data_IF_382234272732
#
_entry.id   IF_382234272732
#
_cell.length_a   1.000
_cell.length_b   1.000
_cell.length_c   1.000
_cell.angle_alpha   90.00
_cell.angle_beta   90.00
_cell.angle_gamma   90.00
#
_symmetry.space_group_name_H-M   'P 1'
#
loop_
_entity.id
_entity.type
_entity.pdbx_description
1 polymer ?
#
# COMPACT_ATOMS: atom_id res chain seq x y z
N UNK A 1 0.11 -8.04 -16.27
CA UNK A 1 -0.12 -8.18 -14.78
C UNK A 1 -1.05 -9.17 -13.83
N UNK A 2 -0.65 -9.44 -12.77
CA UNK A 2 -1.57 -10.52 -12.15
C UNK A 2 -2.44 -10.35 -11.51
N UNK A 3 -3.81 -10.44 -11.32
CA UNK A 3 -4.87 -9.72 -10.43
C UNK A 3 -5.14 -10.87 -9.56
N UNK A 4 -5.75 -10.17 -8.46
CA UNK A 4 -5.65 -11.17 -7.27
C UNK A 4 -7.79 -11.19 -7.34
N UNK A 5 -7.95 -12.31 -7.49
CA UNK A 5 -9.68 -12.69 -7.81
C UNK A 5 -10.40 -12.04 -6.48
N UNK A 6 -10.02 -11.17 -5.43
CA UNK A 6 -10.90 -10.71 -4.24
C UNK A 6 -11.16 -9.27 -4.27
N UNK A 7 -10.48 -8.57 -5.53
CA UNK A 7 -10.88 -7.36 -5.81
C UNK A 7 -11.50 -6.81 -7.47
N UNK A 8 -12.10 -5.81 -7.82
CA UNK A 8 -12.29 -5.59 -9.23
C UNK A 8 -11.06 -5.19 -9.47
N UNK A 9 -10.85 -5.54 -11.12
CA UNK A 9 -9.14 -5.64 -11.84
C UNK A 9 -9.26 -3.29 -11.62
N UNK A 10 -10.52 -3.13 -12.02
CA UNK A 10 -9.91 -1.30 -11.51
C UNK A 10 -10.00 -0.64 -10.57
N UNK A 11 -10.18 -1.73 -9.16
CA UNK A 11 -9.62 -1.38 -8.00
C UNK A 11 -8.21 -2.04 -8.17
N UNK A 12 -7.72 -3.07 -8.18
CA UNK A 12 -6.32 -3.30 -8.02
C UNK A 12 -5.45 -2.60 -8.92
N UNK A 13 -6.59 -1.62 -10.18
CA UNK A 13 -4.90 -0.87 -10.59
C UNK A 13 -5.02 0.55 -9.76
N UNK A 14 -6.32 0.85 -9.23
CA UNK A 14 -5.85 1.99 -8.26
C UNK A 14 -4.62 1.58 -7.32
N UNK A 15 -4.96 0.39 -6.53
CA UNK A 15 -3.95 0.29 -5.54
C UNK A 15 -2.60 0.10 -6.30
N UNK A 16 -2.15 -0.40 -7.23
CA UNK A 16 -1.02 -0.24 -7.66
C UNK A 16 -0.76 0.82 -8.11
N UNK A 17 -1.44 1.90 -8.28
CA UNK A 17 -1.14 3.33 -8.30
C UNK A 17 -0.39 4.01 -7.09
N UNK A 18 -1.36 3.53 -6.30
CA UNK A 18 -1.23 3.58 -4.67
C UNK A 18 0.74 3.04 -4.52
N UNK A 19 0.44 2.02 -4.61
CA UNK A 19 2.33 1.08 -4.73
C UNK A 19 3.08 2.46 -4.93
N UNK A 20 2.72 2.52 -6.60
CA UNK A 20 3.59 3.48 -6.81
C UNK A 20 3.96 4.84 -6.41
N UNK A 21 2.97 5.41 -5.78
CA UNK A 21 2.64 6.70 -5.13
C UNK A 21 3.77 6.33 -3.79
N UNK A 22 3.23 5.24 -2.85
CA UNK A 22 4.53 4.76 -1.80
C UNK A 22 5.55 4.68 -1.89
N UNK A 23 6.05 4.14 -3.31
CA UNK A 23 7.38 3.75 -3.70
C UNK A 23 8.03 4.99 -3.77
N UNK A 24 7.74 6.17 -4.19
CA UNK A 24 8.13 7.08 -4.35
C UNK A 24 8.57 7.32 -6.17
N UNK A 25 7.73 6.58 -6.71
CA UNK A 25 7.83 6.47 -8.16
C UNK A 25 7.01 7.95 -8.83
N UNK A 26 6.03 7.63 -8.10
CA UNK A 26 5.43 9.42 -8.62
C UNK A 26 4.71 10.01 -7.02
N UNK A 27 5.70 11.29 -7.36
CA UNK A 27 5.53 12.06 -5.80
C UNK A 27 4.60 13.41 -5.58
N UNK A 28 4.32 13.47 -5.10
CA UNK A 28 3.62 15.06 -4.62
C UNK A 28 3.31 15.65 -6.14
N UNK A 29 2.96 16.18 -6.70
CA UNK A 29 2.28 16.98 -7.87
C UNK A 29 3.02 16.60 -8.96
N UNK A 30 3.61 15.05 -8.73
CA UNK A 30 3.96 14.86 -10.35
C UNK A 30 3.30 14.49 -11.09
N UNK A 31 3.17 14.67 -12.28
CA UNK A 31 2.31 14.38 -13.52
C UNK A 31 2.47 12.53 -13.12
N UNK A 32 1.37 11.92 -13.68
CA UNK A 32 1.17 10.10 -13.71
C UNK A 32 0.89 10.03 -14.83
N UNK A 33 0.88 9.01 -16.04
CA UNK A 33 0.63 8.17 -16.91
C UNK A 33 -0.90 8.58 -17.00
N UNK A 34 -1.12 9.02 -18.45
CA UNK A 34 -2.64 8.89 -18.83
C UNK A 34 -3.64 7.86 -18.55
N UNK A 35 -5.00 8.54 -18.49
CA UNK A 35 -5.67 6.82 -18.43
C UNK A 35 -5.18 5.58 -19.30
N UNK A 36 -5.11 6.33 -20.70
CA UNK A 36 -4.67 5.67 -21.69
C UNK A 36 -3.54 4.83 -21.61
N UNK A 37 -2.63 5.84 -21.74
CA UNK A 37 -1.55 5.10 -21.14
C UNK A 37 -1.06 3.97 -20.27
N UNK A 38 -1.91 4.21 -18.81
CA UNK A 38 -1.80 3.39 -17.72
C UNK A 38 -2.22 2.04 -18.49
N UNK A 39 -3.80 2.33 -19.24
CA UNK A 39 -4.57 0.95 -19.56
C UNK A 39 -3.10 0.08 -20.09
N UNK A 40 -2.31 0.57 -21.53
CA UNK A 40 -1.54 0.02 -22.05
C UNK A 40 -0.56 -0.81 -20.74
N UNK A 41 -0.01 0.41 -20.06
CA UNK A 41 1.26 -0.29 -19.49
C UNK A 41 0.82 -1.61 -18.77
N UNK A 42 -0.72 -1.69 -18.01
CA UNK A 42 -0.73 -2.52 -17.31
C UNK A 42 -2.29 -3.91 -18.56
N UNK A 43 -1.68 -3.76 -19.48
CA UNK A 43 -2.49 -4.21 -20.91
C UNK A 43 -3.84 -4.78 -20.27
N UNK A 44 -4.76 -3.52 -19.98
CA UNK A 44 -6.22 -3.76 -19.75
C UNK A 44 -7.12 -2.95 -20.07
N UNK A 45 -8.31 -2.84 -20.07
CA UNK A 45 -9.69 -1.80 -20.88
C UNK A 45 -9.38 -1.00 -20.48
N UNK A 46 -9.30 0.38 -21.64
CA UNK A 46 -9.17 1.28 -21.10
C UNK A 46 -10.48 1.98 -19.82
N UNK A 47 -11.77 1.02 -20.73
CA UNK A 47 -13.19 1.84 -19.68
C UNK A 47 -12.53 1.29 -18.08
N UNK A 48 -11.91 0.16 -18.15
CA UNK A 48 -11.36 -0.29 -16.65
C UNK A 48 -10.43 0.88 -16.21
N UNK A 49 -9.26 1.51 -17.05
CA UNK A 49 -8.46 2.54 -16.39
C UNK A 49 -9.39 3.61 -15.92
N UNK A 50 -9.99 4.01 -16.96
CA UNK A 50 -11.38 5.11 -16.74
C UNK A 50 -11.16 4.83 -15.43
N UNK A 51 -12.35 4.16 -14.82
CA UNK A 51 -13.06 3.43 -13.59
C UNK A 51 -12.03 3.67 -12.55
N UNK A 52 -10.95 2.91 -12.41
CA UNK A 52 -9.25 3.57 -11.57
C UNK A 52 -9.38 4.86 -11.60
N UNK A 53 -9.00 5.78 -12.32
CA UNK A 53 -8.80 6.71 -12.46
C UNK A 53 -9.83 7.30 -11.73
N UNK A 54 -11.49 6.88 -11.45
CA UNK A 54 -12.10 8.11 -11.16
C UNK A 54 -12.28 7.79 -9.78
N UNK A 55 -12.01 6.54 -9.28
CA UNK A 55 -12.09 5.90 -7.65
C UNK A 55 -10.66 6.85 -7.06
N UNK A 56 -9.51 7.14 -7.87
CA UNK A 56 -8.39 7.98 -6.82
C UNK A 56 -8.57 9.29 -7.02
N UNK A 57 -9.27 9.74 -8.18
CA UNK A 57 -9.27 11.38 -7.97
C UNK A 57 -10.87 11.03 -6.77
N UNK A 58 -11.70 10.52 -6.62
CA UNK A 58 -12.89 10.79 -5.78
C UNK A 58 -12.41 10.40 -4.30
N UNK A 59 -10.98 9.45 -3.91
CA UNK A 59 -10.18 9.24 -2.75
C UNK A 59 -9.38 10.34 -2.54
N UNK A 60 -9.20 11.39 -3.50
CA UNK A 60 -8.14 12.63 -3.35
C UNK A 60 -6.68 12.50 -3.45
N UNK A 61 -6.54 11.11 -4.26
CA UNK A 61 -5.41 10.39 -3.91
C UNK A 61 -4.90 11.01 -5.62
N UNK A 62 -5.54 11.75 -6.65
CA UNK A 62 -5.20 12.30 -7.38
C UNK A 62 -6.08 13.05 -7.79
N UNK A 63 -5.22 14.51 -8.85
CA UNK A 63 -6.16 15.51 -9.05
C UNK A 63 -6.02 15.48 -10.75
N UNK A 64 -6.97 16.43 -11.34
CA UNK A 64 -6.77 16.79 -12.93
C UNK A 64 -6.67 18.12 -13.18
N UNK A 65 -5.35 18.17 -13.92
CA UNK A 65 -5.39 19.71 -14.06
C UNK A 65 -6.29 19.54 -15.95
N UNK A 66 -6.67 20.37 -16.16
CA UNK A 66 -7.29 20.52 -17.80
C UNK A 66 -6.20 20.82 -18.51
N UNK A 67 -6.27 19.77 -19.31
CA UNK A 67 -5.62 19.73 -20.32
C UNK A 67 -4.09 19.80 -19.95
N UNK A 68 -3.95 19.56 -19.18
CA UNK A 68 -2.34 18.71 -19.02
C UNK A 68 -2.21 17.52 -18.37
N UNK A 69 -3.16 16.83 -17.68
CA UNK A 69 -3.50 15.12 -17.23
C UNK A 69 -3.94 15.32 -15.64
N UNK A 70 -3.34 14.67 -15.38
CA UNK A 70 -3.87 13.65 -14.27
C UNK A 70 -2.19 14.21 -12.97
N UNK A 71 -2.46 14.39 -12.03
CA UNK A 71 -1.28 14.61 -11.17
C UNK A 71 -1.76 14.07 -9.55
N UNK A 72 -0.61 13.29 -9.01
CA UNK A 72 -0.66 12.89 -7.47
C UNK A 72 -1.01 14.25 -6.39
N UNK A 73 -2.02 14.07 -5.44
CA UNK A 73 -2.21 15.28 -4.86
C UNK A 73 -0.83 15.65 -4.15
N UNK A 74 -0.67 16.71 -3.13
CA UNK A 74 0.34 16.90 -2.47
C UNK A 74 0.36 15.80 -1.49
N UNK A 75 -1.08 15.59 -0.79
CA UNK A 75 -1.04 14.49 0.53
C UNK A 75 -1.16 12.96 0.18
N UNK A 76 -1.02 12.68 -0.82
CA UNK A 76 -1.33 11.39 -1.20
C UNK A 76 -0.79 10.79 -0.15
N UNK A 77 0.44 10.36 -0.54
CA UNK A 77 1.17 9.54 0.18
C UNK A 77 1.18 9.40 1.57
N UNK A 78 1.10 10.47 2.54
CA UNK A 78 0.27 10.13 4.02
C UNK A 78 -0.83 9.26 3.95
N UNK A 79 -1.54 10.32 3.31
CA UNK A 79 -3.37 9.64 2.95
C UNK A 79 -3.44 8.19 2.87
N UNK A 80 -2.88 7.01 1.89
CA UNK A 80 -2.68 6.42 1.03
C UNK A 80 -1.84 5.69 2.53
N UNK A 81 -1.16 5.63 3.11
CA UNK A 81 -0.39 5.04 4.03
C UNK A 81 -1.47 4.97 5.19
N UNK A 82 -1.80 5.64 5.78
CA UNK A 82 -3.27 6.08 6.81
C UNK A 82 -3.82 4.96 6.60
N UNK A 83 -4.51 5.07 5.54
CA UNK A 83 -5.79 4.26 5.09
C UNK A 83 -4.74 2.47 4.65
N UNK A 84 -3.83 2.12 4.27
CA UNK A 84 -3.41 1.16 4.71
C UNK A 84 -2.80 0.21 5.88
N UNK A 85 -2.74 0.84 6.78
CA UNK A 85 -2.18 1.01 7.93
C UNK A 85 -3.26 0.16 8.90
N UNK A 86 -4.55 1.13 8.91
CA UNK A 86 -5.96 0.72 9.24
C UNK A 86 -6.29 -0.49 8.88
N UNK A 87 -6.54 -0.94 7.56
CA UNK A 87 -6.83 -2.13 7.29
C UNK A 87 -6.26 -2.84 7.55
N UNK A 88 -4.77 -2.54 7.76
CA UNK A 88 -4.09 -4.17 7.70
C UNK A 88 -4.06 -3.57 9.36
N UNK A 89 -3.91 -3.19 10.72
CA UNK A 89 -4.42 -3.19 11.38
C UNK A 89 -5.82 -4.03 12.39
N UNK A 90 -6.69 -3.76 11.34
CA UNK A 90 -8.29 -3.85 11.65
C UNK A 90 -8.30 -5.10 10.88
N UNK A 91 -8.34 -5.65 10.33
CA UNK A 91 -8.52 -6.86 9.30
C UNK A 91 -7.60 -7.82 8.84
N UNK A 92 -6.11 -7.38 8.61
CA UNK A 92 -5.35 -8.48 8.35
C UNK A 92 -4.90 -9.11 9.27
N UNK A 93 -4.42 -8.64 10.77
CA UNK A 93 -3.50 -8.73 12.32
C UNK A 93 -4.88 -9.92 12.55
N UNK A 94 -6.06 -8.92 12.81
CA UNK A 94 -6.61 -10.02 13.35
C UNK A 94 -7.22 -11.44 13.21
N UNK A 95 -7.00 -11.43 11.74
CA UNK A 95 -7.14 -12.97 10.81
C UNK A 95 -5.62 -13.76 11.53
N UNK A 96 -4.52 -13.43 11.15
CA UNK A 96 -2.99 -13.72 12.06
C UNK A 96 -3.35 -14.31 13.11
N UNK A 97 -3.82 -13.52 14.15
CA UNK A 97 -4.13 -13.50 15.01
C UNK A 97 -4.80 -15.13 15.44
N UNK A 98 -6.02 -14.99 14.85
CA UNK A 98 -6.81 -15.98 15.10
C UNK A 98 -6.28 -17.22 14.67
N UNK A 99 -5.43 -17.72 13.16
CA UNK A 99 -4.53 -18.53 12.97
C UNK A 99 -3.59 -18.29 13.86
N UNK A 100 -2.46 -18.07 14.16
CA UNK A 100 -1.35 -18.27 15.39
C UNK A 100 -2.56 -18.84 16.51
N UNK A 101 -3.25 -18.41 16.46
CA UNK A 101 -3.93 -18.83 18.20
C UNK A 101 -4.50 -20.72 17.41
N UNK A 102 -4.75 -20.70 16.82
CA UNK A 102 -5.16 -22.29 16.14
C UNK A 102 -4.02 -23.19 15.81
N UNK A 103 -3.13 -22.72 15.45
CA UNK A 103 -1.51 -23.38 15.36
C UNK A 103 -0.73 -23.15 16.73
N UNK A 104 -0.83 -22.93 17.87
CA UNK A 104 -0.21 -22.51 18.87
C UNK A 104 1.03 -21.67 18.73
N UNK A 105 1.19 -21.09 18.15
CA UNK A 105 2.11 -20.00 17.85
C UNK A 105 2.09 -18.51 18.44
N UNK A 106 2.51 -18.49 19.38
CA UNK A 106 2.81 -17.09 20.68
C UNK A 106 3.46 -15.91 20.01
N UNK A 107 3.43 -14.82 20.27
CA UNK A 107 3.77 -13.79 19.98
C UNK A 107 5.11 -13.52 20.18
N UNK A 108 5.79 -14.61 21.04
CA UNK A 108 7.01 -14.60 21.27
C UNK A 108 7.77 -15.11 20.23
N UNK A 109 7.21 -15.86 19.33
CA UNK A 109 8.18 -16.87 18.17
C UNK A 109 7.65 -15.52 17.09
N UNK A 110 6.79 -14.60 16.65
CA UNK A 110 6.65 -14.42 15.98
C UNK A 110 7.66 -13.07 16.49
N UNK A 111 8.00 -12.56 17.24
CA UNK A 111 9.08 -11.34 17.63
C UNK A 111 10.42 -12.27 17.42
N UNK A 112 10.57 -13.07 17.65
CA UNK A 112 11.53 -14.02 17.35
C UNK A 112 11.95 -13.98 15.80
N UNK A 113 11.17 -13.67 15.03
CA UNK A 113 11.44 -14.34 13.72
C UNK A 113 11.37 -12.93 12.92
N UNK A 114 10.43 -11.64 13.81
CA UNK A 114 10.84 -10.22 12.98
C UNK A 114 12.12 -9.61 13.06
N UNK A 115 12.87 -9.99 14.34
CA UNK A 115 14.16 -9.78 14.86
C UNK A 115 15.17 -10.75 13.95
N UNK A 116 14.93 -11.82 13.36
CA UNK A 116 15.92 -12.75 12.54
C UNK A 116 15.66 -12.03 11.23
N UNK A 117 14.56 -11.32 10.70
CA UNK A 117 14.09 -11.24 9.43
C UNK A 117 14.66 -10.23 9.10
N UNK A 118 14.81 -9.18 10.06
CA UNK A 118 15.56 -7.59 10.08
C UNK A 118 16.97 -7.95 10.23
N UNK A 119 17.26 -8.61 10.85
CA UNK A 119 18.83 -9.24 10.69
C UNK A 119 19.71 -9.53 9.36
N UNK A 120 19.00 -10.60 8.92
CA UNK A 120 18.98 -11.10 7.39
C UNK A 120 18.91 -9.65 6.37
N UNK A 121 17.95 -9.06 6.71
CA UNK A 121 17.72 -7.90 5.41
C UNK A 121 18.17 -6.18 5.87
N UNK A 122 19.30 -6.49 6.91
CA UNK A 122 19.75 -4.80 7.11
C UNK A 122 20.95 -4.70 6.13
N UNK A 123 21.27 -5.85 5.62
CA UNK A 123 22.86 -6.16 4.63
C UNK A 123 21.87 -5.77 3.50
N UNK A 124 21.19 -5.83 3.16
CA UNK A 124 20.16 -5.44 1.61
C UNK A 124 19.50 -4.18 1.59
N UNK A 125 19.91 -3.71 0.54
CA UNK A 125 19.85 -2.10 0.40
C UNK A 125 18.86 -1.56 0.80
N UNK A 126 18.61 -0.33 1.38
CA UNK A 126 17.72 0.15 1.70
C UNK A 126 16.31 0.02 2.92
N UNK A 127 16.82 -0.68 3.33
CA UNK A 127 15.59 -1.31 4.72
C UNK A 127 14.65 -0.22 4.96
N UNK A 128 15.49 1.13 5.50
CA UNK A 128 14.60 2.26 5.99
C UNK A 128 13.38 2.82 4.78
N UNK A 129 13.64 2.38 3.85
CA UNK A 129 12.71 3.42 2.71
C UNK A 129 11.51 3.09 2.46
N UNK A 130 11.19 1.45 3.16
CA UNK A 130 9.62 0.99 2.88
C UNK A 130 9.39 1.03 4.61
N UNK A 131 10.25 0.69 5.49
CA UNK A 131 9.62 0.78 7.12
C UNK A 131 10.62 0.79 8.12
N UNK A 132 10.37 1.25 9.32
CA UNK A 132 11.20 1.47 10.54
C UNK A 132 10.90 0.78 11.40
N UNK A 133 11.64 -0.15 12.11
CA UNK A 133 11.20 -1.11 13.01
C UNK A 133 10.89 -0.24 14.32
N UNK A 134 11.43 0.65 14.20
CA UNK A 134 11.14 1.51 15.74
C UNK A 134 9.85 1.69 15.35
N UNK A 135 8.89 2.00 14.24
CA UNK A 135 8.09 2.64 14.43
C UNK A 135 6.83 1.31 14.73
N UNK A 136 6.72 -0.02 14.96
CA UNK A 136 6.05 -0.61 15.09
C UNK A 136 6.56 -0.86 16.59
N UNK A 137 7.38 -0.21 17.77
CA UNK A 137 7.50 -0.13 19.01
C UNK A 137 6.22 1.17 19.43
N UNK A 138 5.80 1.73 18.41
CA UNK A 138 4.49 2.57 18.50
C UNK A 138 3.23 1.78 18.79
N UNK A 139 3.32 0.86 18.04
CA UNK A 139 1.81 -0.01 17.98
C UNK A 139 2.04 -0.78 18.64
N UNK A 140 2.87 -1.52 19.56
CA UNK A 140 3.01 -2.22 20.22
C UNK A 140 1.80 -1.84 21.44
N UNK A 141 0.31 -2.07 21.26
CA UNK A 141 0.46 -1.76 22.82
C UNK A 141 0.76 -1.87 23.86
N UNK A 142 1.14 -1.13 24.64
CA UNK A 142 1.63 -0.85 26.07
C UNK A 142 1.23 -1.93 26.53
N UNK A 143 1.36 -2.37 27.24
CA UNK A 143 1.15 -3.96 27.71
C UNK A 143 0.57 -3.24 28.86
N UNK A 144 -0.51 -4.18 28.47
CA UNK A 144 -1.69 -3.90 30.07
C UNK A 144 -1.15 -4.98 30.37
N UNK A 145 -0.24 -4.55 31.27
CA UNK A 145 -0.10 -5.60 32.22
C UNK A 145 -0.78 -6.22 32.76
#
# INVERSE_FOLDING_TARGET
MDFNNNKAIYEQMADRMCDEIIAGNYRADDRIPSVREYAIMLEVNTNTAVKAYELLAREDIIYNKRGLGYFVAPDARPQILAQRKKEFVNELLPEVFRQMSLLGIGINDVEKMWNEHWKSHTNLTHPGKYFRPSKVKIMRPTSPK
#
